data_IF_363700836366
#
_entry.id   IF_363700836366
#
_cell.length_a   1.000
_cell.length_b   1.000
_cell.length_c   1.000
_cell.angle_alpha   90.00
_cell.angle_beta   90.00
_cell.angle_gamma   90.00
#
_symmetry.space_group_name_H-M   'P 1'
#
loop_
_entity.id
_entity.type
_entity.pdbx_description
1 polymer ?
#
# COMPACT_ATOMS: atom_id res chain seq x y z
N UNK A 1 -14.26 16.18 13.54
CA UNK A 1 -14.33 15.49 14.67
C UNK A 1 -13.81 16.16 15.56
N UNK A 2 -15.12 16.49 16.86
CA UNK A 2 -15.07 17.42 17.47
C UNK A 2 -14.20 17.06 18.72
N UNK A 3 -12.91 17.39 19.63
CA UNK A 3 -13.16 17.86 20.40
C UNK A 3 -12.87 17.46 21.97
N UNK A 4 -13.23 16.60 22.10
CA UNK A 4 -13.55 15.51 23.62
C UNK A 4 -13.50 13.77 23.25
N UNK A 5 -12.32 13.53 23.47
CA UNK A 5 -12.12 12.01 23.03
C UNK A 5 -11.20 11.64 24.02
N UNK A 6 -11.49 10.83 24.84
CA UNK A 6 -10.85 9.60 26.07
C UNK A 6 -10.31 8.83 25.07
N UNK A 7 -10.15 8.51 24.00
CA UNK A 7 -9.95 7.02 22.90
C UNK A 7 -8.72 8.06 21.92
N UNK A 8 -8.06 7.03 21.88
CA UNK A 8 -6.83 7.58 21.16
C UNK A 8 -6.35 6.12 19.98
N UNK A 9 -7.12 6.37 18.53
CA UNK A 9 -6.34 4.60 17.76
C UNK A 9 -5.11 4.88 16.75
N UNK A 10 -4.89 4.87 16.72
CA UNK A 10 -3.06 5.09 15.18
C UNK A 10 -3.11 3.94 14.30
N UNK A 11 -2.91 4.27 13.52
CA UNK A 11 -2.86 2.65 12.69
C UNK A 11 -1.73 3.40 11.97
N UNK A 12 0.09 2.45 12.08
CA UNK A 12 0.97 2.61 11.28
C UNK A 12 1.18 2.26 10.21
N UNK A 13 2.19 2.38 9.38
CA UNK A 13 2.85 1.37 8.27
C UNK A 13 3.71 0.68 9.09
N UNK A 14 3.96 -0.33 8.15
CA UNK A 14 5.21 -1.52 8.51
C UNK A 14 5.77 -1.52 6.95
N UNK A 15 5.75 -2.78 6.77
CA UNK A 15 7.06 -2.63 5.18
C UNK A 15 5.83 -2.76 4.03
N UNK A 16 5.21 -1.30 3.37
CA UNK A 16 4.20 -1.38 2.05
C UNK A 16 4.69 -1.14 1.15
N UNK A 17 5.84 -1.45 0.76
CA UNK A 17 6.44 -0.42 -0.91
C UNK A 17 5.61 -0.94 -1.81
N UNK A 18 5.13 -2.66 -1.84
CA UNK A 18 4.74 -3.33 -2.93
C UNK A 18 3.70 -3.82 -2.47
N UNK A 19 2.49 -3.08 -1.32
CA UNK A 19 1.71 -3.69 -0.99
C UNK A 19 0.30 -2.50 -1.58
N UNK A 20 -0.76 -3.08 -1.91
CA UNK A 20 -1.86 -2.78 -2.67
C UNK A 20 -2.93 -2.94 -2.07
N UNK A 21 -3.82 -1.65 -1.67
CA UNK A 21 -4.97 -1.83 -1.41
C UNK A 21 -6.40 -1.97 -2.66
N UNK A 22 -5.82 -2.34 -3.87
CA UNK A 22 -7.05 -2.20 -4.75
C UNK A 22 -6.61 -4.14 -5.01
N UNK A 23 -7.63 -4.95 -4.07
CA UNK A 23 -6.96 -6.36 -3.94
C UNK A 23 -8.36 -6.99 -5.38
N UNK A 24 -8.85 -6.54 -6.12
CA UNK A 24 -9.61 -6.86 -7.61
C UNK A 24 -8.36 -7.19 -8.60
N UNK A 25 -7.25 -6.54 -8.24
CA UNK A 25 -6.05 -6.10 -9.31
C UNK A 25 -6.38 -5.64 -9.52
N UNK A 26 -5.34 -5.50 -11.13
CA UNK A 26 -5.10 -4.28 -12.11
C UNK A 26 -5.81 -4.19 -13.76
N UNK A 27 -6.28 -3.12 -14.46
CA UNK A 27 -7.33 -3.46 -15.13
C UNK A 27 -6.64 -2.49 -16.35
N UNK A 28 -7.04 -2.39 -17.67
CA UNK A 28 -7.18 -1.54 -18.39
C UNK A 28 -8.47 -0.52 -18.78
N UNK A 29 -8.42 0.39 -18.31
CA UNK A 29 -9.55 1.68 -18.48
C UNK A 29 -9.00 2.23 -19.93
N UNK A 30 -9.62 1.16 -20.99
CA UNK A 30 -9.01 1.74 -22.28
C UNK A 30 -10.80 1.61 -23.29
N UNK A 31 -11.75 1.98 -23.39
CA UNK A 31 -13.13 2.40 -23.90
C UNK A 31 -12.68 1.96 -25.44
N UNK A 32 -13.82 0.90 -25.88
CA UNK A 32 -13.68 0.84 -27.25
C UNK A 32 -12.05 -0.22 -28.09
N UNK A 33 -11.07 -0.05 -27.60
CA UNK A 33 -9.88 -1.12 -27.56
C UNK A 33 -10.24 -2.34 -27.31
N UNK A 34 -9.51 -3.20 -27.63
CA UNK A 34 -9.30 -4.53 -27.95
C UNK A 34 -8.80 -5.27 -26.37
N UNK A 35 -8.52 -4.31 -25.36
CA UNK A 35 -7.96 -5.06 -24.20
C UNK A 35 -8.44 -4.12 -23.14
N UNK A 36 -9.91 -3.38 -23.51
CA UNK A 36 -10.24 -2.93 -22.46
C UNK A 36 -10.87 -4.16 -21.53
N UNK A 37 -11.17 -3.64 -20.24
CA UNK A 37 -11.69 -4.72 -19.34
C UNK A 37 -10.58 -5.43 -19.08
N UNK A 38 -9.82 -6.33 -19.32
CA UNK A 38 -8.86 -7.17 -19.45
C UNK A 38 -7.70 -6.66 -18.57
N UNK A 39 -7.29 -7.77 -17.54
CA UNK A 39 -6.47 -7.59 -16.63
C UNK A 39 -4.86 -6.92 -17.36
N UNK A 40 -4.22 -6.19 -16.92
CA UNK A 40 -3.23 -5.25 -17.30
C UNK A 40 -2.00 -6.15 -17.57
N UNK A 41 -0.74 -5.91 -18.23
CA UNK A 41 0.03 -6.68 -18.62
C UNK A 41 0.81 -7.11 -16.83
N UNK A 42 1.47 -8.30 -16.72
CA UNK A 42 1.91 -8.48 -15.37
C UNK A 42 3.73 -8.24 -15.28
N UNK A 43 4.14 -7.93 -15.73
CA UNK A 43 5.83 -7.23 -15.85
C UNK A 43 5.59 -5.89 -16.21
N UNK A 44 5.05 -5.55 -16.66
CA UNK A 44 5.64 -3.88 -17.47
C UNK A 44 3.65 -3.07 -16.82
N UNK A 45 3.10 -3.25 -16.46
CA UNK A 45 2.01 -2.42 -15.54
C UNK A 45 1.06 -1.74 -17.22
N UNK A 46 0.86 -2.51 -18.33
CA UNK A 46 0.62 -2.06 -19.41
C UNK A 46 -0.68 -1.96 -20.03
N UNK A 47 -1.50 -1.31 -20.24
CA UNK A 47 -2.66 -2.05 -21.35
C UNK A 47 -2.31 -1.24 -23.07
N UNK A 48 -1.99 -1.40 -24.02
CA UNK A 48 -1.53 -1.30 -24.95
C UNK A 48 -0.29 -0.54 -25.36
N UNK A 49 0.67 -1.33 -24.66
CA UNK A 49 1.90 -0.91 -24.13
C UNK A 49 1.62 0.62 -23.40
N UNK A 50 0.52 1.25 -23.48
CA UNK A 50 0.72 2.28 -22.19
C UNK A 50 0.54 2.11 -20.58
N UNK A 51 1.08 2.14 -19.90
CA UNK A 51 0.81 2.49 -18.42
C UNK A 51 -0.24 3.18 -17.77
N UNK A 52 -0.34 4.40 -18.31
CA UNK A 52 -1.22 5.47 -18.02
C UNK A 52 -3.11 4.86 -17.79
N UNK A 53 -2.96 3.48 -18.57
CA UNK A 53 -4.32 3.07 -18.89
C UNK A 53 -4.42 1.64 -17.56
N UNK A 54 -3.45 1.43 -17.28
CA UNK A 54 -3.78 0.16 -16.17
C UNK A 54 -4.29 0.84 -14.58
N UNK A 55 -5.37 0.50 -14.43
CA UNK A 55 -5.47 0.85 -12.62
C UNK A 55 -5.64 0.29 -12.05
N UNK A 56 -5.35 -0.62 -11.00
CA UNK A 56 -5.67 -1.21 -9.69
C UNK A 56 -7.53 -0.66 -9.27
N UNK A 57 -8.26 -1.91 -8.96
CA UNK A 57 -9.55 -1.86 -8.14
C UNK A 57 -9.59 -2.29 -7.63
N UNK A 58 -10.19 -1.48 -6.58
CA UNK A 58 -10.64 -1.59 -5.11
C UNK A 58 -11.80 -2.88 -4.92
N UNK A 59 -11.48 -2.98 -3.30
CA UNK A 59 -12.92 -4.57 -3.43
C UNK A 59 -14.11 -4.40 -3.18
N UNK A 60 -14.14 -2.95 -3.57
CA UNK A 60 -15.96 -2.42 -4.10
C UNK A 60 -15.79 -1.05 -4.91
N UNK A 61 -14.70 -1.04 -5.86
CA UNK A 61 -14.40 -0.43 -7.29
C UNK A 61 -16.13 -0.28 -7.88
N UNK A 62 -16.83 -1.34 -7.71
CA UNK A 62 -17.97 -1.35 -9.26
C UNK A 62 -19.45 -0.19 -8.28
N UNK A 63 -18.71 0.12 -6.84
CA UNK A 63 -20.04 -0.08 -5.84
C UNK A 63 -20.13 1.73 -5.29
N UNK A 64 -21.05 2.59 -5.37
CA UNK A 64 -20.88 4.16 -4.99
C UNK A 64 -21.34 3.34 -3.14
N UNK A 65 -20.58 5.08 -2.07
CA UNK A 65 -21.40 4.91 -0.91
C UNK A 65 -22.62 4.23 -0.16
N UNK A 66 -23.39 3.78 -1.02
CA UNK A 66 -24.64 3.22 -0.79
C UNK A 66 -24.72 1.99 -0.99
N UNK A 67 -24.14 1.43 -1.50
CA UNK A 67 -23.80 0.13 -2.03
C UNK A 67 -24.19 -0.40 -3.48
N UNK A 68 -24.54 0.61 -3.93
CA UNK A 68 -25.20 0.60 -5.20
C UNK A 68 -24.53 0.46 -6.40
N UNK A 69 -24.16 -0.23 -7.30
CA UNK A 69 -23.94 -0.15 -8.44
C UNK A 69 -24.14 1.00 -8.95
N UNK A 70 -23.66 1.90 -9.92
CA UNK A 70 -24.06 3.55 -10.28
C UNK A 70 -23.09 3.53 -11.47
N UNK A 71 -23.62 4.17 -12.46
CA UNK A 71 -22.96 3.99 -14.02
C UNK A 71 -21.87 5.25 -14.00
N UNK A 72 -21.68 5.96 -12.42
CA UNK A 72 -20.75 6.95 -12.37
C UNK A 72 -19.43 6.42 -11.24
N UNK A 73 -19.25 4.58 -10.84
CA UNK A 73 -18.45 4.19 -10.59
C UNK A 73 -18.05 4.37 -9.49
N UNK A 74 -17.85 3.68 -8.36
CA UNK A 74 -17.26 3.95 -7.20
C UNK A 74 -16.32 4.61 -6.84
N UNK A 75 -15.84 5.99 -6.70
CA UNK A 75 -14.69 6.79 -6.53
C UNK A 75 -13.98 5.81 -5.80
N UNK A 76 -13.59 5.06 -5.60
CA UNK A 76 -12.77 4.45 -4.35
C UNK A 76 -13.43 4.67 -3.24
N UNK A 77 -14.64 5.68 -2.71
CA UNK A 77 -14.84 5.58 -1.32
C UNK A 77 -15.28 4.25 -0.29
N UNK A 78 -16.21 3.62 -1.61
CA UNK A 78 -17.02 2.68 -0.85
C UNK A 78 -15.43 1.58 -0.45
N UNK A 79 -14.69 1.46 -1.41
CA UNK A 79 -13.43 0.41 -0.55
C UNK A 79 -12.75 1.08 -0.03
N UNK A 80 -12.30 2.38 -0.03
CA UNK A 80 -11.41 2.94 1.02
C UNK A 80 -11.95 2.30 2.61
N UNK A 81 -13.33 2.80 2.46
CA UNK A 81 -14.08 2.74 3.85
C UNK A 81 -14.00 1.37 4.30
N UNK A 82 -14.55 0.05 2.77
CA UNK A 82 -14.22 -1.34 3.55
C UNK A 82 -12.65 -1.63 4.02
N UNK A 83 -11.49 -1.02 3.46
CA UNK A 83 -10.42 -1.47 3.94
C UNK A 83 -10.21 -1.22 5.10
N UNK A 84 -10.44 0.51 5.77
CA UNK A 84 -10.36 0.48 6.48
C UNK A 84 -10.89 -0.05 8.28
N UNK A 85 -12.64 -0.66 7.51
CA UNK A 85 -13.07 -1.05 8.01
C UNK A 85 -12.55 -2.82 8.45
N UNK A 86 -12.09 -3.60 7.65
CA UNK A 86 -11.01 -4.57 7.80
C UNK A 86 -10.16 -4.59 8.32
N UNK A 87 -9.14 -3.28 8.50
CA UNK A 87 -7.92 -3.04 9.19
C UNK A 87 -8.69 -2.95 10.88
N UNK A 88 -9.79 -2.07 10.82
CA UNK A 88 -9.64 -1.81 12.63
C UNK A 88 -10.91 -3.46 12.98
N UNK A 89 -11.32 -4.03 12.46
CA UNK A 89 -11.40 -5.38 12.66
C UNK A 89 -10.60 -6.53 13.18
N UNK A 90 -9.43 -5.96 12.28
CA UNK A 90 -8.06 -7.36 12.30
C UNK A 90 -7.86 -6.32 14.13
N UNK A 91 -8.02 -5.60 13.99
CA UNK A 91 -6.85 -5.11 15.14
C UNK A 91 -8.54 -5.09 16.74
N UNK A 92 -9.18 -5.31 16.36
CA UNK A 92 -10.45 -5.36 17.42
C UNK A 92 -10.30 -7.40 17.85
N UNK A 93 -10.02 -7.69 16.95
CA UNK A 93 -10.36 -9.46 16.75
C UNK A 93 -8.87 -9.80 17.47
N UNK A 94 -7.55 -8.96 17.09
CA UNK A 94 -6.19 -9.41 18.08
C UNK A 94 -6.25 -8.72 19.03
N UNK A 95 -6.80 -7.19 19.68
CA UNK A 95 -6.90 -6.68 21.16
C UNK A 95 -7.72 -7.35 21.07
N UNK A 96 -8.78 -8.48 21.50
CA UNK A 96 -10.20 -9.80 22.20
C UNK A 96 -11.18 -9.04 22.37
N UNK A 97 -11.57 -7.63 21.74
CA UNK A 97 -12.67 -6.69 21.71
C UNK A 97 -13.47 -8.20 21.52
N UNK A 98 -14.94 -8.27 22.01
CA UNK A 98 -15.86 -8.96 22.02
C UNK A 98 -16.75 -8.70 21.07
N UNK A 99 -17.47 -9.20 20.31
CA UNK A 99 -18.63 -8.74 19.08
C UNK A 99 -19.85 -8.06 19.92
N UNK A 100 -19.84 -8.21 21.59
CA UNK A 100 -21.10 -7.89 22.35
C UNK A 100 -20.49 -6.13 22.44
N UNK A 101 -19.70 -5.56 21.86
CA UNK A 101 -19.64 -4.03 21.97
C UNK A 101 -19.41 -3.14 20.67
N UNK A 102 -19.68 -4.07 19.67
CA UNK A 102 -20.43 -3.97 18.49
C UNK A 102 -21.70 -4.03 18.01
N UNK A 103 -22.28 -3.50 18.38
CA UNK A 103 -23.78 -3.19 18.02
C UNK A 103 -23.91 -2.14 17.69
N UNK A 104 -23.27 -1.57 16.86
CA UNK A 104 -23.85 -0.36 16.14
C UNK A 104 -24.14 -1.14 14.84
N UNK A 105 -25.23 -1.10 14.56
CA UNK A 105 -25.62 -1.31 13.10
C UNK A 105 -26.17 -0.28 12.61
N UNK A 106 -24.78 0.05 11.72
CA UNK A 106 -24.69 1.33 10.81
C UNK A 106 -23.30 1.28 9.63
N UNK A 107 -24.01 -0.38 8.93
CA UNK A 107 -24.08 -0.50 7.42
C UNK A 107 -23.92 -1.83 6.94
N UNK A 108 -25.29 -1.87 6.18
CA UNK A 108 -25.40 -3.62 6.15
C UNK A 108 -24.68 -3.79 4.89
N UNK A 109 -24.05 -4.64 4.94
CA UNK A 109 -23.51 -5.48 3.73
C UNK A 109 -23.13 -7.10 4.47
N UNK A 110 -24.61 -7.63 3.85
CA UNK A 110 -24.84 -9.30 4.81
C UNK A 110 -23.20 -10.00 4.21
N UNK A 111 -22.77 -9.99 5.14
CA UNK A 111 -21.82 -11.23 5.18
C UNK A 111 -22.17 -12.86 5.34
N UNK A 112 -22.81 -13.34 4.51
CA UNK A 112 -23.25 -14.86 5.03
C UNK A 112 -23.22 -15.69 5.78
N UNK A 113 -23.69 -16.01 6.81
CA UNK A 113 -23.75 -16.71 8.12
C UNK A 113 -22.76 -17.86 8.00
N UNK A 114 -22.34 -18.77 6.87
CA UNK A 114 -21.80 -19.82 6.81
C UNK A 114 -20.33 -19.64 6.45
N UNK A 115 -19.67 -18.88 6.02
CA UNK A 115 -17.89 -18.21 5.70
C UNK A 115 -17.64 -17.44 7.32
N UNK A 116 -18.35 -17.41 8.25
CA UNK A 116 -18.37 -17.40 9.83
C UNK A 116 -17.53 -18.12 10.42
N UNK A 117 -18.22 -19.58 10.51
CA UNK A 117 -17.87 -20.62 11.14
C UNK A 117 -16.63 -20.89 9.90
N UNK A 118 -16.10 -21.07 9.21
CA UNK A 118 -14.42 -21.74 8.94
C UNK A 118 -13.79 -20.68 8.96
N UNK A 119 -13.80 -19.21 8.68
CA UNK A 119 -13.18 -18.21 9.68
C UNK A 119 -12.64 -18.38 10.78
N UNK A 120 -13.94 -18.58 11.47
CA UNK A 120 -13.21 -18.82 13.27
C UNK A 120 -12.62 -19.57 13.49
N UNK A 121 -12.68 -20.73 12.69
CA UNK A 121 -11.85 -22.18 13.27
C UNK A 121 -10.48 -21.63 12.58
N UNK A 122 -10.17 -21.38 11.37
CA UNK A 122 -8.42 -21.00 10.96
C UNK A 122 -8.18 -20.34 11.86
N UNK A 123 -8.47 -19.14 12.45
CA UNK A 123 -7.51 -18.10 13.16
C UNK A 123 -7.61 -18.82 14.64
N UNK A 124 -8.83 -19.46 15.15
CA UNK A 124 -8.15 -20.35 16.38
C UNK A 124 -7.01 -21.30 16.82
N UNK A 125 -6.64 -21.33 15.21
CA UNK A 125 -4.82 -21.94 14.90
C UNK A 125 -4.05 -21.20 15.15
N UNK A 126 -4.10 -19.60 15.85
CA UNK A 126 -2.96 -18.88 16.10
C UNK A 126 -3.25 -17.61 17.10
N UNK A 127 -4.81 -17.32 17.21
CA UNK A 127 -5.13 -16.94 18.02
C UNK A 127 -5.40 -17.52 19.51
N UNK A 128 -4.11 -17.56 20.41
CA UNK A 128 -4.49 -18.02 21.75
C UNK A 128 -6.02 -16.91 22.22
N UNK A 129 -6.21 -18.02 23.54
CA UNK A 129 -7.68 -17.19 24.41
C UNK A 129 -6.66 -16.47 25.42
N UNK A 130 -6.00 -15.01 24.52
CA UNK A 130 -5.24 -14.47 25.94
C UNK A 130 -5.77 -13.03 26.05
N UNK A 131 -5.71 -12.60 26.74
CA UNK A 131 -5.63 -10.76 26.60
C UNK A 131 -4.40 -10.33 26.25
N UNK A 132 -4.52 -9.22 26.06
CA UNK A 132 -2.40 -8.48 24.85
C UNK A 132 -1.76 -8.91 26.37
N UNK A 133 -0.83 -9.06 25.73
CA UNK A 133 0.46 -10.08 27.04
C UNK A 133 1.18 -8.20 27.35
N UNK A 134 1.12 -7.62 28.61
CA UNK A 134 1.96 -7.00 29.43
C UNK A 134 3.34 -6.50 28.84
N UNK A 135 3.66 -5.61 28.57
CA UNK A 135 5.21 -4.99 27.75
C UNK A 135 5.37 -4.32 29.04
N UNK A 136 6.88 -4.82 29.65
CA UNK A 136 7.33 -4.57 31.07
C UNK A 136 8.71 -4.13 30.54
N UNK A 137 9.89 -3.65 31.45
CA UNK A 137 11.27 -3.44 31.10
C UNK A 137 11.63 -1.94 31.08
N UNK A 138 13.02 -1.29 31.03
CA UNK A 138 13.07 -0.27 30.68
C UNK A 138 12.82 0.54 28.80
N UNK A 139 12.75 1.34 29.08
CA UNK A 139 12.58 2.07 27.81
C UNK A 139 13.75 2.60 26.97
N UNK A 140 14.20 2.54 25.76
CA UNK A 140 15.35 2.28 25.37
C UNK A 140 15.72 3.22 24.12
N UNK A 141 16.06 4.38 23.46
CA UNK A 141 15.92 4.76 21.84
C UNK A 141 17.73 4.83 21.74
N UNK A 142 17.67 4.17 19.76
CA UNK A 142 18.68 4.70 19.65
C UNK A 142 18.13 5.40 18.32
N UNK A 143 19.16 6.26 17.79
CA UNK A 143 19.29 7.43 16.76
C UNK A 143 20.45 7.81 16.22
N UNK A 144 20.89 7.37 14.66
CA UNK A 144 22.22 8.04 13.82
C UNK A 144 21.53 8.86 12.35
N UNK A 145 22.17 9.38 12.26
CA UNK A 145 22.44 9.88 10.96
C UNK A 145 23.59 9.28 10.17
N UNK A 146 23.29 8.70 8.74
CA UNK A 146 24.07 7.90 8.29
C UNK A 146 23.58 8.17 6.56
N UNK A 147 25.19 8.84 6.16
CA UNK A 147 25.53 9.15 4.84
C UNK A 147 25.33 7.86 3.87
N UNK A 148 24.52 7.67 3.45
CA UNK A 148 24.17 6.44 2.59
C UNK A 148 24.55 6.68 1.18
N UNK A 149 25.41 7.88 0.47
CA UNK A 149 25.77 8.29 -0.74
C UNK A 149 27.32 7.33 -0.66
N UNK A 150 27.35 6.87 0.20
CA UNK A 150 28.95 5.95 -0.19
C UNK A 150 28.93 4.88 0.92
N UNK A 151 27.64 4.53 1.49
CA UNK A 151 28.01 3.08 2.74
C UNK A 151 28.78 2.31 2.48
N UNK A 152 29.72 1.87 3.43
CA UNK A 152 30.18 0.65 2.80
C UNK A 152 29.82 -0.79 4.15
N UNK A 153 29.35 -2.07 3.30
CA UNK A 153 28.67 -3.05 4.41
C UNK A 153 29.26 -4.37 4.09
N UNK A 154 29.27 -5.19 4.59
CA UNK A 154 29.57 -6.83 4.18
C UNK A 154 28.32 -7.04 4.15
N UNK A 155 28.32 -8.42 3.03
CA UNK A 155 26.99 -9.13 2.57
C UNK A 155 27.28 -10.25 3.42
N UNK A 156 26.22 -11.34 3.44
CA UNK A 156 26.24 -12.55 4.46
C UNK A 156 27.29 -13.66 3.71
N UNK A 157 27.66 -12.94 2.37
CA UNK A 157 29.17 -14.18 2.16
C UNK A 157 30.54 -12.95 2.56
N UNK A 158 30.26 -12.60 3.12
CA UNK A 158 31.65 -11.52 3.72
C UNK A 158 32.42 -10.33 3.05
N UNK A 159 31.88 -10.62 1.67
CA UNK A 159 31.98 -9.61 0.65
C UNK A 159 31.84 -8.12 1.23
N UNK A 160 32.54 -7.07 0.69
CA UNK A 160 32.03 -5.67 1.16
C UNK A 160 31.88 -4.66 -0.34
N UNK A 161 30.32 -4.13 -0.17
CA UNK A 161 29.74 -3.31 -1.09
C UNK A 161 29.89 -2.07 -0.69
N UNK A 162 29.45 -1.50 -1.79
CA UNK A 162 28.88 -0.18 -0.97
C UNK A 162 27.90 0.79 -1.85
N UNK A 163 26.72 1.38 -1.20
CA UNK A 163 25.79 2.02 -1.70
C UNK A 163 26.71 3.41 -2.81
N UNK A 164 25.40 3.65 -3.69
CA UNK A 164 25.49 4.84 -4.35
C UNK A 164 25.04 6.26 -4.37
N UNK A 165 25.16 6.84 -4.56
CA UNK A 165 24.15 8.06 -4.52
C UNK A 165 23.16 8.18 -5.32
N UNK A 166 22.09 8.96 -4.90
CA UNK A 166 20.51 8.42 -4.85
C UNK A 166 20.35 8.94 -6.11
N UNK A 167 19.78 7.95 -7.13
CA UNK A 167 19.25 7.76 -8.24
C UNK A 167 18.23 7.41 -8.98
N UNK A 168 17.33 7.90 -9.54
CA UNK A 168 16.22 7.03 -10.15
C UNK A 168 15.80 6.73 -11.17
N UNK A 169 15.91 5.53 -11.48
CA UNK A 169 15.37 4.60 -12.93
C UNK A 169 14.33 4.90 -13.52
N UNK A 170 14.24 4.98 -14.81
CA UNK A 170 13.27 4.99 -15.67
C UNK A 170 11.83 4.59 -14.81
N UNK A 171 11.36 3.36 -14.83
CA UNK A 171 10.28 2.96 -14.42
C UNK A 171 9.65 3.82 -13.40
N UNK A 172 10.31 4.90 -12.57
CA UNK A 172 10.13 5.75 -11.27
C UNK A 172 8.91 6.60 -11.96
N UNK A 173 9.00 7.48 -13.09
CA UNK A 173 8.08 8.10 -13.86
C UNK A 173 6.83 7.20 -14.54
N UNK A 174 6.88 5.69 -14.88
CA UNK A 174 5.58 4.79 -14.76
C UNK A 174 5.00 4.79 -13.60
N UNK A 175 5.16 5.34 -12.95
CA UNK A 175 4.11 5.18 -11.23
C UNK A 175 3.80 3.41 -11.21
N UNK A 176 2.55 3.46 -10.54
CA UNK A 176 2.15 1.77 -10.13
C UNK A 176 0.62 2.17 -10.48
N UNK A 177 0.13 0.93 -10.57
CA UNK A 177 -1.02 0.32 -11.06
C UNK A 177 -2.10 1.02 -10.02
N UNK A 178 -1.59 1.55 -8.90
CA UNK A 178 -2.29 2.35 -8.14
C UNK A 178 -2.94 4.22 -8.43
N UNK A 179 -1.70 4.38 -9.54
CA UNK A 179 -1.44 5.51 -9.47
C UNK A 179 -0.21 5.96 -10.79
N UNK A 180 -1.16 5.18 -11.72
CA UNK A 180 -0.24 5.09 -13.17
C UNK A 180 0.65 6.65 -13.37
N UNK A 181 2.03 6.84 -13.81
CA UNK A 181 2.82 8.08 -14.24
C UNK A 181 2.09 8.15 -15.55
N UNK A 182 2.46 9.72 -15.34
CA UNK A 182 2.83 10.56 -16.66
C UNK A 182 3.67 10.15 -17.99
N UNK A 183 3.12 10.82 -19.35
CA UNK A 183 4.16 10.35 -20.72
C UNK A 183 4.18 8.64 -20.99
N UNK A 184 3.86 8.00 -20.76
CA UNK A 184 3.98 6.57 -21.32
C UNK A 184 5.41 5.91 -20.74
N UNK A 185 5.85 6.14 -19.95
CA UNK A 185 6.68 5.45 -18.53
C UNK A 185 6.35 4.44 -18.55
N UNK A 186 7.19 3.16 -18.74
CA UNK A 186 6.78 1.76 -18.35
C UNK A 186 7.18 1.40 -17.21
N UNK A 187 6.68 0.47 -16.36
CA UNK A 187 7.57 -0.64 -15.39
C UNK A 187 8.68 -1.47 -15.62
N UNK A 188 9.32 -1.89 -15.69
CA UNK A 188 10.39 -2.83 -15.72
C UNK A 188 11.23 -2.87 -16.76
N UNK A 189 11.28 -1.29 -17.42
CA UNK A 189 12.03 -0.97 -18.51
C UNK A 189 13.41 -1.04 -18.45
N UNK A 190 14.51 -2.21 -18.28
CA UNK A 190 15.66 -2.75 -18.92
C UNK A 190 16.34 -1.99 -20.30
N UNK A 191 15.94 -1.47 -21.03
CA UNK A 191 16.69 -1.03 -22.33
C UNK A 191 17.90 0.62 -21.95
N UNK A 192 19.13 0.02 -22.14
CA UNK A 192 20.32 0.79 -21.94
C UNK A 192 20.35 1.83 -22.92
N UNK A 193 19.81 1.72 -23.97
CA UNK A 193 19.69 3.06 -24.97
C UNK A 193 18.89 3.67 -25.10
N UNK A 194 19.73 5.05 -24.97
CA UNK A 194 19.24 5.87 -24.73
C UNK A 194 19.31 7.10 -23.30
N UNK A 195 20.73 7.54 -23.97
CA UNK A 195 20.94 8.81 -23.08
C UNK A 195 19.84 9.84 -23.07
N UNK A 196 19.14 9.97 -21.83
CA UNK A 196 18.38 10.72 -21.65
C UNK A 196 17.99 10.73 -20.27
N UNK A 197 18.65 11.26 -19.36
CA UNK A 197 18.16 12.06 -17.84
C UNK A 197 17.13 13.56 -18.31
N UNK A 198 16.04 12.85 -18.38
CA UNK A 198 15.02 13.43 -18.70
C UNK A 198 14.67 14.02 -17.43
N UNK A 199 15.38 13.30 -15.95
CA UNK A 199 15.08 14.14 -15.11
C UNK A 199 16.15 14.31 -14.35
N UNK A 200 17.33 15.24 -15.16
CA UNK A 200 17.78 16.31 -14.80
C UNK A 200 17.20 17.44 -14.40
N UNK A 201 16.65 17.51 -13.06
CA UNK A 201 16.32 18.66 -12.18
C UNK A 201 17.20 19.45 -11.41
N UNK A 202 17.95 20.06 -12.37
CA UNK A 202 18.94 20.64 -11.83
C UNK A 202 18.29 21.28 -9.69
N UNK A 203 17.97 20.55 -9.71
CA UNK A 203 17.83 20.95 -7.76
C UNK A 203 19.06 20.11 -7.27
N UNK A 204 19.78 20.93 -7.05
CA UNK A 204 20.93 20.42 -6.30
C UNK A 204 20.34 20.54 -5.01
N UNK A 205 20.06 20.11 -4.10
CA UNK A 205 19.45 20.02 -2.87
C UNK A 205 20.87 19.96 -2.10
N UNK A 206 21.92 21.03 -2.13
CA UNK A 206 23.08 20.82 -1.31
C UNK A 206 23.20 20.86 0.06
N UNK A 207 22.78 20.31 1.01
CA UNK A 207 22.45 19.76 2.15
C UNK A 207 23.61 20.86 2.59
N UNK A 208 23.76 22.16 3.88
CA UNK A 208 24.65 22.47 4.03
C UNK A 208 25.29 21.50 5.21
N UNK A 209 26.58 21.23 5.20
CA UNK A 209 27.22 20.42 5.90
C UNK A 209 26.92 21.51 7.54
N UNK A 210 26.69 20.49 8.24
CA UNK A 210 26.53 21.28 9.83
C UNK A 210 28.09 20.55 9.70
N UNK A 211 29.30 21.68 10.70
CA UNK A 211 30.28 20.85 11.04
C UNK A 211 30.43 20.35 12.23
N UNK A 212 31.08 19.40 12.74
CA UNK A 212 31.06 18.48 14.41
C UNK A 212 31.29 19.53 15.26
N UNK A 213 30.64 19.70 16.22
CA UNK A 213 31.07 20.27 17.48
C UNK A 213 32.68 19.90 18.19
#
# INVERSE_FOLDING_TARGET
>A
MSGNTTYVAGFVQGAVGDTSPNTLGAFCESPGQPYDGLPCAADSSTCGDRAQKCHGRGPLFDKDLTGRSGELGGYGFASNREVGRRQVAGVREAMGFSDSDSASSDFGLQQGATAKTELKAKVKRQGGKGGMQPVHGPVRSAHAYVDMSGYEFALANATRVRTCPAAMGFSFAGGTTDGPGAFDFVQGDNKTEGEQCVLSFHVAFRIPRVPPA
#
